data_IF_759091300048
#
_entry.id   IF_759091300048
#
_cell.length_a   1.000
_cell.length_b   1.000
_cell.length_c   1.000
_cell.angle_alpha   90.00
_cell.angle_beta   90.00
_cell.angle_gamma   90.00
#
_symmetry.space_group_name_H-M   'P 1'
#
loop_
_entity.id
_entity.type
_entity.pdbx_description
1 polymer ?
#
# COMPACT_ATOMS: atom_id res chain seq x y z
N UNK A 1 6.25 30.82 -24.23
CA UNK A 1 5.78 30.74 -23.04
C UNK A 1 6.24 28.88 -22.47
N UNK A 2 6.69 29.21 -20.99
CA UNK A 2 7.45 27.93 -20.56
C UNK A 2 6.19 26.48 -20.41
N UNK A 3 6.42 25.28 -20.91
CA UNK A 3 5.60 24.71 -20.76
C UNK A 3 4.80 24.03 -19.02
N UNK A 4 3.92 24.17 -18.94
CA UNK A 4 2.86 24.36 -18.22
C UNK A 4 2.68 22.84 -17.89
N UNK A 5 4.02 22.66 -16.50
CA UNK A 5 4.32 21.26 -15.81
C UNK A 5 2.61 20.71 -15.78
N UNK A 6 2.04 19.69 -15.95
CA UNK A 6 1.12 18.54 -15.73
C UNK A 6 0.56 18.72 -14.22
N UNK A 7 -0.62 19.00 -13.58
CA UNK A 7 -0.60 19.05 -12.06
C UNK A 7 -0.88 18.52 -11.78
N UNK A 8 -0.97 16.60 -12.26
CA UNK A 8 -0.78 15.70 -11.71
C UNK A 8 0.69 15.17 -11.09
N UNK A 9 2.01 15.56 -11.99
CA UNK A 9 3.61 15.83 -11.86
C UNK A 9 3.95 17.02 -10.20
N UNK A 10 3.12 18.20 -10.41
CA UNK A 10 3.22 18.91 -9.08
C UNK A 10 2.17 18.53 -7.99
N UNK A 11 0.91 17.62 -7.95
CA UNK A 11 0.65 16.97 -6.72
C UNK A 11 1.50 15.96 -6.16
N UNK A 12 2.17 15.37 -6.87
CA UNK A 12 3.47 13.92 -7.28
C UNK A 12 4.54 14.76 -6.18
N UNK A 13 5.08 15.90 -6.78
CA UNK A 13 6.29 15.90 -6.13
C UNK A 13 5.79 16.71 -4.46
N UNK A 14 4.85 17.17 -4.65
CA UNK A 14 4.58 18.01 -3.17
C UNK A 14 3.97 16.54 -2.27
N UNK A 15 3.19 15.85 -2.83
CA UNK A 15 3.02 14.42 -1.85
C UNK A 15 4.66 13.75 -1.09
N UNK A 16 5.96 13.95 -2.11
CA UNK A 16 6.65 13.56 -1.71
C UNK A 16 7.67 14.62 -0.64
N UNK A 17 7.43 15.96 -0.78
CA UNK A 17 8.12 17.05 -0.20
C UNK A 17 7.69 16.84 1.20
N UNK A 18 6.45 16.68 1.98
CA UNK A 18 6.14 16.24 2.85
C UNK A 18 4.69 14.69 3.12
N UNK A 19 6.01 14.10 3.54
CA UNK A 19 5.11 12.47 3.49
C UNK A 19 4.96 12.62 4.75
N UNK A 20 4.97 13.23 5.83
CA UNK A 20 4.20 12.91 7.35
C UNK A 20 3.02 13.79 6.68
N UNK A 21 2.95 15.15 6.56
CA UNK A 21 1.33 15.34 6.25
C UNK A 21 0.60 15.31 6.01
N UNK A 22 0.86 14.32 4.33
CA UNK A 22 -0.04 13.37 4.00
C UNK A 22 -0.51 12.17 4.57
N UNK A 23 0.30 11.57 5.21
CA UNK A 23 0.02 10.09 6.06
C UNK A 23 -0.83 11.01 7.03
N UNK A 24 -0.80 11.99 7.93
CA UNK A 24 -1.44 12.68 8.82
C UNK A 24 -2.81 12.79 8.49
N UNK A 25 -2.86 13.53 7.40
CA UNK A 25 -4.07 14.18 6.81
C UNK A 25 -4.76 12.79 6.46
N UNK A 26 -4.47 11.85 5.56
CA UNK A 26 -5.01 10.96 5.07
C UNK A 26 -5.99 9.74 6.30
N UNK A 27 -4.55 9.71 7.14
CA UNK A 27 -5.04 9.03 8.32
C UNK A 27 -6.24 9.68 8.95
N UNK A 28 -6.36 11.10 9.18
CA UNK A 28 -7.60 12.28 9.72
C UNK A 28 -8.87 12.01 9.13
N UNK A 29 -8.44 11.82 7.81
CA UNK A 29 -9.53 11.66 6.70
C UNK A 29 -10.22 10.15 7.00
N UNK A 30 -9.33 9.21 6.72
CA UNK A 30 -10.11 7.81 7.07
C UNK A 30 -10.76 7.33 8.65
N UNK A 31 -10.17 8.36 9.46
CA UNK A 31 -10.67 8.29 10.93
C UNK A 31 -12.00 8.88 10.56
N UNK A 32 -12.07 9.81 10.18
CA UNK A 32 -13.12 10.69 10.42
C UNK A 32 -14.66 9.89 9.50
N UNK A 33 -14.10 9.57 8.23
CA UNK A 33 -15.42 8.82 7.50
C UNK A 33 -15.55 7.77 8.17
N UNK A 34 -14.99 6.97 9.15
CA UNK A 34 -14.48 5.66 10.00
C UNK A 34 -15.64 5.94 11.22
N UNK A 35 -15.45 7.03 11.85
CA UNK A 35 -16.18 7.84 13.07
C UNK A 35 -17.62 7.50 12.54
N UNK A 36 -17.92 8.50 11.10
CA UNK A 36 -18.98 8.67 10.74
C UNK A 36 -19.85 7.74 10.18
N UNK A 37 -19.58 6.60 9.59
CA UNK A 37 -20.17 5.25 9.50
C UNK A 37 -20.46 4.37 11.02
N UNK A 38 -19.29 4.52 11.57
CA UNK A 38 -19.69 3.81 13.08
C UNK A 38 -20.82 4.38 13.77
N UNK A 39 -20.72 5.85 14.19
CA UNK A 39 -22.07 6.92 14.40
C UNK A 39 -23.01 6.56 13.80
N UNK A 40 -23.32 6.83 12.14
CA UNK A 40 -24.66 6.45 11.08
C UNK A 40 -25.31 4.81 11.90
N UNK A 41 -23.96 4.08 11.72
CA UNK A 41 -24.40 2.86 11.97
C UNK A 41 -24.85 2.22 13.28
N UNK A 42 -24.11 3.04 14.51
CA UNK A 42 -24.54 3.00 15.74
C UNK A 42 -26.09 3.33 16.20
N UNK A 43 -26.08 4.91 15.62
CA UNK A 43 -27.19 5.12 15.85
C UNK A 43 -28.41 4.48 14.94
N UNK A 44 -28.64 3.50 14.25
CA UNK A 44 -29.62 3.03 12.95
C UNK A 44 -29.59 1.87 13.60
N UNK A 45 -28.58 1.53 14.28
CA UNK A 45 -28.61 -0.05 15.07
C UNK A 45 -29.11 0.26 16.21
N UNK A 46 -28.80 1.04 17.20
CA UNK A 46 -29.41 1.03 18.32
C UNK A 46 -30.96 2.16 18.06
N UNK A 47 -31.03 2.41 16.98
CA UNK A 47 -32.21 3.00 16.55
C UNK A 47 -33.76 2.11 16.49
N UNK A 48 -33.56 0.71 16.39
CA UNK A 48 -34.39 -0.05 16.84
C UNK A 48 -34.59 -0.63 18.38
N UNK A 49 -34.15 -0.05 19.49
CA UNK A 49 -34.28 -0.55 21.05
C UNK A 49 -34.72 0.41 21.40
N UNK A 50 -35.80 0.38 22.42
CA UNK A 50 -36.66 1.04 23.70
C UNK A 50 -35.92 2.20 24.10
N UNK A 51 -34.13 2.44 24.22
CA UNK A 51 -33.36 3.19 24.75
C UNK A 51 -33.44 4.49 23.81
N UNK A 52 -34.66 5.39 24.02
CA UNK A 52 -34.89 6.50 23.41
C UNK A 52 -33.43 7.98 22.99
N UNK A 53 -33.63 7.95 24.77
CA UNK A 53 -33.21 9.53 25.05
C UNK A 53 -31.48 9.18 24.69
N UNK A 54 -30.74 7.84 25.06
CA UNK A 54 -29.37 7.13 25.87
C UNK A 54 -28.87 7.36 24.14
N UNK A 55 -29.21 7.43 22.75
CA UNK A 55 -29.13 6.95 21.54
C UNK A 55 -28.12 7.38 20.60
N UNK A 56 -28.29 9.07 20.97
CA UNK A 56 -27.50 9.80 20.17
C UNK A 56 -26.38 10.25 21.29
N UNK A 57 -26.28 10.30 22.35
CA UNK A 57 -24.81 10.44 23.54
C UNK A 57 -24.06 9.16 23.04
N UNK A 58 -24.45 8.06 22.68
CA UNK A 58 -23.92 6.99 22.61
C UNK A 58 -22.88 6.52 21.62
N UNK A 59 -24.16 6.91 20.50
CA UNK A 59 -23.44 7.16 18.72
C UNK A 59 -22.47 7.78 18.65
N UNK A 60 -22.76 9.04 19.14
CA UNK A 60 -21.30 9.98 19.38
C UNK A 60 -20.21 9.44 19.63
N UNK A 61 -19.98 8.91 21.04
CA UNK A 61 -19.31 8.54 21.74
C UNK A 61 -18.57 7.52 20.96
N UNK A 62 -19.67 6.63 20.43
CA UNK A 62 -18.77 4.99 19.75
C UNK A 62 -18.33 6.33 18.64
N UNK A 63 -19.01 6.85 17.98
CA UNK A 63 -18.51 7.65 16.60
C UNK A 63 -16.91 8.30 16.70
N UNK A 64 -16.87 8.96 18.06
CA UNK A 64 -15.45 9.54 18.05
C UNK A 64 -14.08 9.03 18.48
N UNK A 65 -14.74 7.99 19.93
CA UNK A 65 -13.50 7.07 20.19
C UNK A 65 -13.40 5.94 19.21
N UNK A 66 -13.86 5.72 18.23
CA UNK A 66 -13.67 4.78 17.30
C UNK A 66 -12.57 5.34 16.52
N UNK A 67 -12.91 6.40 15.98
CA UNK A 67 -12.69 7.67 14.81
C UNK A 67 -10.70 7.56 14.95
N UNK A 68 -10.73 8.47 16.27
CA UNK A 68 -9.22 8.81 16.07
C UNK A 68 -8.31 7.45 16.62
N UNK A 69 -8.41 6.80 17.50
CA UNK A 69 -7.43 5.71 16.93
C UNK A 69 -7.63 4.99 15.78
N UNK A 70 -8.15 4.78 15.20
CA UNK A 70 -8.65 3.89 13.58
C UNK A 70 -7.40 5.37 12.94
N UNK A 71 -7.95 6.42 12.99
CA UNK A 71 -7.27 7.61 12.31
C UNK A 71 -5.84 7.40 12.83
N UNK A 72 -5.49 8.01 13.89
CA UNK A 72 -3.61 7.78 14.33
C UNK A 72 -3.50 6.13 13.38
N UNK A 73 -3.83 5.04 13.67
CA UNK A 73 -3.52 4.05 13.36
C UNK A 73 -3.24 3.91 11.86
N UNK A 74 -4.37 4.32 10.84
CA UNK A 74 -4.02 4.47 9.59
C UNK A 74 -3.00 5.70 8.90
N UNK A 75 -2.75 6.55 9.75
CA UNK A 75 -2.03 7.74 9.79
C UNK A 75 -0.26 7.14 9.63
N UNK A 76 0.23 6.33 11.04
CA UNK A 76 1.11 5.75 10.71
C UNK A 76 1.22 4.94 10.15
N UNK A 77 0.30 4.04 9.47
CA UNK A 77 0.33 3.11 8.51
C UNK A 77 0.81 3.36 7.18
N UNK A 78 0.08 4.93 6.79
CA UNK A 78 0.16 5.44 5.78
C UNK A 78 1.74 5.77 5.65
N UNK A 79 2.33 6.28 6.86
CA UNK A 79 3.51 7.51 7.12
C UNK A 79 4.97 6.09 6.84
N UNK A 80 4.31 4.52 7.30
CA UNK A 80 5.34 3.19 6.89
C UNK A 80 5.28 3.39 5.63
N UNK A 81 3.98 3.11 5.31
CA UNK A 81 4.11 2.51 4.08
C UNK A 81 4.93 3.67 2.91
N UNK A 82 4.55 4.50 2.93
CA UNK A 82 5.37 5.72 2.45
C UNK A 82 6.61 5.56 2.41
N UNK A 83 7.19 5.75 3.62
CA UNK A 83 8.98 6.05 3.73
C UNK A 83 9.18 4.20 3.22
N UNK A 84 8.28 3.37 3.38
CA UNK A 84 9.28 2.23 2.44
C UNK A 84 8.75 2.02 1.03
N UNK A 85 8.00 2.70 0.22
CA UNK A 85 7.96 2.82 -1.51
C UNK A 85 8.98 3.64 -1.42
N UNK A 86 10.33 3.18 -1.63
CA UNK A 86 10.98 3.66 -2.57
C UNK A 86 10.86 4.34 -3.47
N UNK A 87 10.96 5.53 -3.99
CA UNK A 87 10.42 5.86 -5.55
C UNK A 87 11.52 5.44 -6.19
N UNK A 88 11.54 4.92 -7.68
CA UNK A 88 12.59 5.07 -8.69
C UNK A 88 13.33 6.30 -8.81
N UNK A 89 14.35 6.15 -9.15
CA UNK A 89 15.42 7.29 -9.16
C UNK A 89 15.27 8.24 -10.09
N UNK A 90 15.19 9.62 -9.26
CA UNK A 90 14.90 10.41 -10.30
C UNK A 90 15.08 11.01 -11.14
N UNK A 91 16.25 10.04 -11.80
CA UNK A 91 16.94 10.56 -13.43
C UNK A 91 15.83 9.60 -14.14
N UNK A 92 14.75 8.50 -13.62
CA UNK A 92 14.55 7.13 -14.39
C UNK A 92 12.98 8.25 -14.28
N UNK A 93 12.57 9.06 -13.76
CA UNK A 93 10.97 9.42 -13.99
C UNK A 93 10.97 10.96 -14.18
N UNK A 94 11.61 11.85 -14.74
CA UNK A 94 12.05 13.21 -15.14
C UNK A 94 11.46 13.36 -16.66
N UNK A 95 12.35 12.55 -17.20
CA UNK A 95 12.75 13.25 -18.77
C UNK A 95 11.78 11.98 -20.09
N UNK A 96 11.56 11.08 -20.04
CA UNK A 96 11.03 10.77 -21.31
C UNK A 96 9.65 9.92 -21.12
N UNK A 97 8.64 9.62 -22.03
CA UNK A 97 7.80 8.30 -22.39
C UNK A 97 8.29 7.15 -22.59
N UNK A 98 9.53 7.17 -22.79
CA UNK A 98 10.64 5.90 -22.96
C UNK A 98 10.88 5.38 -21.33
N UNK A 99 10.73 6.29 -20.20
CA UNK A 99 11.24 5.74 -19.24
C UNK A 99 9.92 4.91 -18.41
N UNK A 100 9.24 5.59 -18.49
CA UNK A 100 7.34 4.86 -17.98
C UNK A 100 7.77 3.39 -18.60
N UNK A 101 7.51 3.64 -20.41
CA UNK A 101 7.87 2.22 -20.90
C UNK A 101 8.81 1.18 -20.01
N UNK A 102 9.87 1.72 -19.87
CA UNK A 102 10.85 0.57 -18.96
C UNK A 102 10.68 0.51 -17.72
N UNK A 103 9.43 1.06 -17.35
CA UNK A 103 9.29 0.88 -15.72
C UNK A 103 8.33 -0.14 -15.95
N UNK A 104 7.53 -0.11 -16.59
CA UNK A 104 6.14 -1.10 -17.12
C UNK A 104 7.03 -2.35 -17.20
N UNK A 105 8.16 -2.32 -18.50
CA UNK A 105 8.86 -3.46 -18.84
C UNK A 105 9.46 -3.97 -17.85
N UNK A 106 10.14 -3.26 -16.49
CA UNK A 106 10.51 -3.86 -15.75
C UNK A 106 9.69 -4.57 -14.80
N UNK A 107 8.82 -4.00 -14.30
CA UNK A 107 7.53 -4.41 -13.57
C UNK A 107 7.44 -5.73 -14.31
N UNK A 108 6.85 -5.83 -14.89
CA UNK A 108 6.07 -7.08 -16.02
C UNK A 108 7.99 -8.79 -15.74
N UNK A 109 9.10 -8.26 -16.10
CA UNK A 109 10.53 -9.29 -16.07
C UNK A 109 10.12 -9.68 -14.49
N UNK A 110 9.97 -8.57 -13.51
CA UNK A 110 10.20 -8.66 -12.40
C UNK A 110 8.58 -9.85 -11.79
N UNK A 111 7.38 -9.51 -12.47
CA UNK A 111 6.49 -10.48 -12.57
C UNK A 111 7.10 -12.09 -12.85
N UNK A 112 7.46 -11.52 -13.66
CA UNK A 112 7.81 -13.56 -14.48
C UNK A 112 9.35 -14.10 -13.73
N UNK A 113 10.38 -13.28 -12.99
CA UNK A 113 11.70 -13.78 -12.96
C UNK A 113 12.63 -13.65 -13.87
N UNK A 114 12.54 -13.35 -15.07
CA UNK A 114 13.10 -13.15 -16.29
C UNK A 114 14.44 -11.92 -16.55
N UNK A 115 15.63 -12.32 -16.85
CA UNK A 115 16.38 -11.95 -17.38
C UNK A 115 15.76 -10.32 -18.47
N UNK A 116 16.88 -9.22 -18.00
CA UNK A 116 15.71 -8.31 -19.43
C UNK A 116 17.59 -8.52 -20.29
N UNK A 117 16.94 -7.79 -21.13
CA UNK A 117 17.69 -7.33 -22.67
C UNK A 117 18.83 -6.39 -22.40
N UNK A 118 18.51 -5.68 -21.56
CA UNK A 118 19.62 -4.57 -21.44
C UNK A 118 20.01 -3.77 -19.91
N UNK A 119 21.07 -3.25 -19.99
CA UNK A 119 21.67 -2.85 -18.71
C UNK A 119 20.73 -2.26 -18.00
N UNK A 120 20.59 -1.75 -18.63
CA UNK A 120 19.65 -0.21 -17.93
C UNK A 120 18.60 -0.89 -17.30
N UNK A 121 17.75 -1.54 -18.04
CA UNK A 121 16.20 -2.46 -17.59
C UNK A 121 16.53 -3.38 -16.39
N UNK A 122 17.76 -3.90 -16.67
CA UNK A 122 18.41 -4.88 -16.07
C UNK A 122 18.75 -4.18 -14.19
N UNK A 123 19.27 -2.78 -14.28
CA UNK A 123 19.57 -2.19 -13.25
C UNK A 123 18.27 -2.06 -12.47
N UNK A 124 17.15 -1.10 -12.92
CA UNK A 124 15.83 -1.26 -12.76
C UNK A 124 15.50 -2.31 -11.98
N UNK A 125 15.25 -3.53 -12.74
CA UNK A 125 14.69 -4.61 -11.80
C UNK A 125 15.35 -5.10 -11.13
N UNK A 126 16.41 -4.88 -10.92
CA UNK A 126 18.06 -5.68 -9.65
C UNK A 126 17.33 -4.37 -8.60
N UNK A 127 17.58 -2.94 -8.56
CA UNK A 127 16.78 -2.16 -8.04
C UNK A 127 14.86 -2.45 -7.18
N UNK A 128 14.57 -2.63 -8.55
CA UNK A 128 12.80 -3.11 -7.53
C UNK A 128 12.94 -4.43 -7.01
N UNK A 129 14.08 -5.23 -6.89
CA UNK A 129 14.05 -6.56 -6.59
C UNK A 129 14.52 -6.83 -4.94
N UNK A 130 15.64 -5.82 -4.71
CA UNK A 130 16.27 -5.24 -3.66
C UNK A 130 14.94 -4.57 -2.84
N UNK A 131 14.76 -3.62 -3.49
CA UNK A 131 13.67 -3.10 -2.59
C UNK A 131 12.63 -3.51 -1.82
N UNK A 132 12.01 -4.24 -2.57
CA UNK A 132 11.01 -5.18 -2.31
C UNK A 132 11.57 -6.56 -1.32
N UNK A 133 12.61 -6.89 -0.96
CA UNK A 133 13.10 -7.82 -0.29
C UNK A 133 13.27 -7.22 1.24
N UNK A 134 14.34 -5.51 0.75
CA UNK A 134 13.92 -5.18 2.16
C UNK A 134 13.09 -4.80 2.65
N UNK A 135 12.19 -4.45 1.57
CA UNK A 135 10.43 -3.87 2.41
C UNK A 135 10.39 -5.25 2.82
N UNK A 136 10.09 -6.77 2.43
CA UNK A 136 9.65 -7.82 3.49
C UNK A 136 10.63 -8.62 4.55
N UNK A 137 12.06 -7.67 4.39
CA UNK A 137 12.76 -8.27 5.43
C UNK A 137 12.54 -7.08 7.27
N UNK A 138 12.19 -5.78 6.64
CA UNK A 138 11.84 -5.14 7.70
C UNK A 138 9.98 -5.18 8.68
N UNK A 139 9.24 -5.51 7.35
CA UNK A 139 7.70 -5.90 7.88
C UNK A 139 7.81 -7.21 8.72
N UNK A 140 6.94 -7.06 9.82
CA UNK A 140 6.45 -8.08 10.26
C UNK A 140 6.08 -9.26 9.32
N UNK A 141 6.10 -10.17 9.55
CA UNK A 141 5.75 -11.50 8.41
C UNK A 141 3.87 -11.61 8.30
N UNK A 142 3.55 -11.25 9.39
CA UNK A 142 2.00 -10.86 8.87
C UNK A 142 1.62 -9.78 8.17
N UNK A 143 2.52 -8.64 8.06
CA UNK A 143 2.11 -7.40 7.44
C UNK A 143 2.67 -7.38 5.86
N UNK A 144 3.76 -8.60 5.61
CA UNK A 144 4.36 -8.88 4.84
C UNK A 144 3.26 -9.14 3.61
N UNK A 145 2.31 -9.98 4.35
CA UNK A 145 1.69 -11.18 3.60
C UNK A 145 0.38 -9.94 2.53
N UNK A 146 0.32 -8.92 2.86
CA UNK A 146 -0.18 -7.33 2.24
C UNK A 146 0.29 -6.70 1.27
N UNK A 147 1.40 -6.97 0.89
CA UNK A 147 1.98 -6.79 -0.33
C UNK A 147 0.88 -5.74 -1.24
N UNK A 148 0.15 -5.67 -0.97
CA UNK A 148 -0.69 -5.28 -1.96
C UNK A 148 -1.91 -4.41 -1.04
N UNK A 149 -1.65 -3.06 -1.20
CA UNK A 149 -2.55 -2.18 -0.08
C UNK A 149 -4.07 -2.39 -0.65
N UNK A 150 -4.68 -2.77 -1.46
CA UNK A 150 -6.16 -3.51 -1.98
C UNK A 150 -5.93 -4.38 -0.26
N UNK A 151 -5.59 -5.64 -0.19
CA UNK A 151 -5.32 -6.52 0.57
C UNK A 151 -5.24 -5.75 1.86
N UNK A 152 -4.22 -5.21 2.27
CA UNK A 152 -4.50 -4.35 3.70
C UNK A 152 -5.88 -3.62 4.14
N UNK A 153 -6.39 -2.83 3.04
CA UNK A 153 -7.39 -2.22 3.17
C UNK A 153 -8.40 -3.68 3.75
N UNK A 154 -8.73 -4.36 2.56
CA UNK A 154 -9.85 -5.85 2.84
C UNK A 154 -9.20 -6.27 4.68
N UNK A 155 -8.35 -6.50 4.98
CA UNK A 155 -8.10 -6.81 6.34
C UNK A 155 -8.43 -6.53 7.31
N UNK A 156 -7.96 -5.12 7.19
CA UNK A 156 -8.37 -4.05 8.55
C UNK A 156 -9.74 -3.85 8.23
N UNK A 157 -10.74 -3.87 7.31
CA UNK A 157 -12.23 -3.64 7.15
C UNK A 157 -12.94 -4.64 7.76
N UNK A 158 -12.08 -6.47 7.97
CA UNK A 158 -13.01 -7.49 8.04
C UNK A 158 -12.16 -7.65 9.61
N UNK A 159 -11.08 -7.05 9.93
CA UNK A 159 -10.35 -6.58 11.77
C UNK A 159 -11.84 -5.88 12.26
N UNK A 160 -12.18 -4.63 11.88
CA UNK A 160 -12.78 -3.54 12.30
C UNK A 160 -14.09 -4.15 12.04
N UNK A 161 -14.96 -5.34 11.27
CA UNK A 161 -16.28 -5.76 11.08
C UNK A 161 -16.14 -6.94 12.41
N UNK A 162 -15.29 -7.32 12.28
CA UNK A 162 -14.81 -8.45 13.43
C UNK A 162 -15.01 -7.72 15.05
N UNK A 163 -14.39 -6.58 15.31
CA UNK A 163 -14.00 -6.02 16.43
C UNK A 163 -15.43 -5.59 16.58
N UNK A 164 -16.18 -4.75 15.72
CA UNK A 164 -17.65 -4.28 15.45
C UNK A 164 -18.81 -5.61 16.47
N UNK A 165 -18.62 -6.57 15.45
CA UNK A 165 -19.58 -7.72 15.64
C UNK A 165 -19.19 -8.18 16.88
N UNK A 166 -17.78 -8.49 17.74
CA UNK A 166 -17.84 -8.67 19.39
C UNK A 166 -18.42 -7.36 20.46
N UNK A 167 -18.27 -6.18 19.62
CA UNK A 167 -18.52 -5.46 20.38
C UNK A 167 -20.36 -5.38 20.64
N UNK A 168 -20.83 -5.94 19.65
CA UNK A 168 -22.46 -5.99 19.62
C UNK A 168 -23.03 -7.08 20.53
N UNK A 169 -22.20 -8.18 20.39
CA UNK A 169 -22.52 -9.74 21.20
C UNK A 169 -22.45 -9.66 22.43
N UNK A 170 -21.55 -8.35 22.94
CA UNK A 170 -20.90 -7.84 24.37
C UNK A 170 -22.44 -7.17 24.84
N UNK A 171 -23.00 -6.47 23.89
CA UNK A 171 -23.83 -5.63 24.29
C UNK A 171 -25.37 -6.56 24.18
N UNK A 172 -25.46 -7.18 23.13
CA UNK A 172 -26.79 -7.83 22.99
C UNK A 172 -26.76 -9.53 22.10
N UNK A 173 -27.01 -10.29 23.13
CA UNK A 173 -26.82 -11.69 22.23
C UNK A 173 -28.04 -11.67 21.11
N UNK A 174 -27.33 -11.39 20.23
CA UNK A 174 -27.79 -10.97 18.64
C UNK A 174 -27.49 -11.98 17.77
N UNK A 175 -28.15 -13.17 17.32
CA UNK A 175 -27.80 -14.39 16.35
C UNK A 175 -27.18 -13.86 14.92
N UNK A 176 -27.43 -12.66 14.58
CA UNK A 176 -27.03 -12.11 13.75
C UNK A 176 -25.82 -11.66 13.67
N UNK A 177 -24.84 -10.56 14.99
CA UNK A 177 -23.84 -10.34 15.34
C UNK A 177 -22.59 -12.39 15.49
N UNK A 178 -23.21 -12.89 16.22
CA UNK A 178 -22.31 -14.13 16.49
C UNK A 178 -22.28 -14.53 14.97
N UNK A 179 -23.11 -14.74 13.62
CA UNK A 179 -22.82 -15.08 12.47
C UNK A 179 -21.90 -14.13 11.44
N UNK A 180 -22.07 -12.86 11.89
CA UNK A 180 -21.03 -12.08 11.06
C UNK A 180 -19.65 -11.89 11.42
N UNK A 181 -19.63 -12.53 13.14
CA UNK A 181 -18.39 -12.24 13.44
C UNK A 181 -17.63 -13.29 12.95
N UNK A 182 -17.69 -14.61 13.31
CA UNK A 182 -17.91 -16.01 12.39
C UNK A 182 -17.74 -15.97 11.11
N UNK A 183 -18.22 -14.94 10.65
CA UNK A 183 -18.03 -15.18 8.88
C UNK A 183 -17.11 -13.90 8.34
N UNK A 184 -16.38 -12.94 9.26
CA UNK A 184 -15.15 -12.32 9.18
C UNK A 184 -14.01 -13.26 9.00
N UNK A 185 -14.17 -13.88 10.95
CA UNK A 185 -13.00 -15.07 11.01
C UNK A 185 -12.81 -16.29 10.14
N UNK A 186 -13.73 -16.62 9.58
CA UNK A 186 -13.61 -17.30 8.21
C UNK A 186 -12.95 -16.84 6.95
N UNK A 187 -13.61 -16.05 6.66
CA UNK A 187 -13.19 -14.61 5.47
C UNK A 187 -11.34 -14.34 5.44
N UNK A 188 -11.33 -13.87 7.14
CA UNK A 188 -9.77 -13.39 7.25
C UNK A 188 -8.69 -14.83 7.17
N UNK A 189 -9.50 -15.99 7.33
CA UNK A 189 -8.75 -17.07 7.47
C UNK A 189 -8.42 -17.55 6.07
N UNK A 190 -9.37 -17.74 5.63
CA UNK A 190 -9.13 -17.72 3.74
C UNK A 190 -8.47 -16.78 3.19
N UNK A 191 -8.46 -15.53 3.55
CA UNK A 191 -8.03 -14.58 3.39
C UNK A 191 -5.98 -14.99 3.12
N UNK A 192 -6.08 -14.73 4.70
CA UNK A 192 -4.42 -15.27 5.26
C UNK A 192 -3.67 -16.69 4.38
N UNK A 193 -4.69 -17.75 4.32
CA UNK A 193 -4.58 -18.85 3.49
C UNK A 193 -4.03 -18.64 1.79
N UNK A 194 -4.84 -17.75 1.41
CA UNK A 194 -4.54 -17.40 -0.12
C UNK A 194 -3.49 -16.42 -0.21
N UNK A 195 -3.09 -15.26 0.66
CA UNK A 195 -1.82 -14.45 0.46
C UNK A 195 -1.13 -14.79 1.11
N UNK A 196 -0.66 -16.06 1.50
CA UNK A 196 0.40 -16.83 1.87
C UNK A 196 1.00 -17.18 0.53
N UNK A 197 0.75 -18.42 -0.18
CA UNK A 197 1.47 -18.90 -0.92
C UNK A 197 1.77 -17.53 -2.63
N UNK A 198 1.08 -16.81 -2.80
CA UNK A 198 1.00 -15.44 -3.47
C UNK A 198 2.36 -14.86 -2.88
N UNK A 199 2.60 -14.74 -1.36
CA UNK A 199 3.91 -13.98 -1.12
C UNK A 199 5.12 -14.65 -0.86
N UNK A 200 4.79 -16.15 -0.95
CA UNK A 200 5.92 -16.75 -1.40
C UNK A 200 6.18 -17.01 -2.72
N UNK A 201 5.63 -16.88 -3.65
CA UNK A 201 5.75 -17.05 -5.24
C UNK A 201 6.27 -15.45 -5.41
N UNK A 202 5.68 -14.62 -5.01
CA UNK A 202 6.12 -13.13 -5.41
C UNK A 202 8.43 -13.01 -4.68
N UNK A 203 8.11 -13.78 -3.93
CA UNK A 203 9.41 -13.67 -3.21
C UNK A 203 10.48 -14.29 -4.31
N UNK A 204 10.34 -15.93 -4.46
CA UNK A 204 10.71 -16.65 -5.68
C UNK A 204 10.97 -16.05 -6.73
N UNK A 205 10.13 -15.22 -7.23
CA UNK A 205 10.30 -14.27 -8.16
C UNK A 205 10.94 -13.31 -8.20
N UNK A 206 10.95 -12.56 -7.39
CA UNK A 206 11.92 -11.58 -6.86
C UNK A 206 13.58 -11.94 -6.73
N UNK A 207 13.70 -13.03 -5.81
CA UNK A 207 15.28 -13.63 -5.86
C UNK A 207 15.55 -14.00 -7.77
N UNK A 208 14.74 -14.96 -8.25
CA UNK A 208 15.18 -15.46 -9.31
C UNK A 208 15.63 -13.94 -10.36
N UNK A 209 14.61 -13.03 -10.24
CA UNK A 209 14.89 -12.02 -11.32
C UNK A 209 16.02 -10.63 -10.75
N UNK A 210 16.59 -11.07 -9.40
CA UNK A 210 18.15 -10.35 -9.10
C UNK A 210 19.25 -11.22 -9.45
N UNK A 211 18.88 -12.54 -9.19
CA UNK A 211 20.08 -13.22 -10.02
C UNK A 211 20.17 -13.54 -10.96
N UNK A 212 19.13 -12.94 -12.05
CA UNK A 212 19.14 -13.44 -13.60
C UNK A 212 19.74 -11.81 -13.99
N UNK A 213 19.91 -10.43 -13.35
CA UNK A 213 19.88 -9.24 -13.84
C UNK A 213 21.32 -8.83 -13.18
N UNK A 214 21.68 -9.22 -11.70
CA UNK A 214 22.75 -8.95 -10.96
C UNK A 214 23.91 -8.83 -11.64
N UNK A 215 24.55 -9.66 -12.50
CA UNK A 215 25.66 -9.88 -13.57
C UNK A 215 25.62 -8.56 -14.77
N UNK A 216 24.09 -8.60 -15.66
CA UNK A 216 24.11 -7.63 -16.64
C UNK A 216 24.06 -6.18 -16.11
N UNK A 217 23.23 -5.94 -14.60
CA UNK A 217 23.57 -4.69 -13.97
C UNK A 217 24.66 -4.27 -13.53
N UNK A 218 25.92 -5.26 -13.76
CA UNK A 218 27.31 -4.99 -13.43
C UNK A 218 28.14 -4.73 -14.01
N UNK A 219 27.91 -4.72 -15.30
CA UNK A 219 28.40 -4.57 -16.56
C UNK A 219 28.60 -3.17 -16.83
N UNK A 220 29.63 -2.34 -16.34
CA UNK A 220 29.45 -1.10 -16.58
C UNK A 220 29.08 -0.27 -17.92
N UNK A 221 28.15 0.28 -18.02
CA UNK A 221 28.01 0.97 -18.76
C UNK A 221 29.01 1.29 -20.17
N UNK A 222 29.39 0.83 -20.89
CA UNK A 222 30.68 0.60 -21.50
C UNK A 222 30.09 2.11 -22.35
N UNK A 223 29.72 3.14 -22.21
CA UNK A 223 29.77 4.39 -22.99
C UNK A 223 30.24 4.09 -24.14
N UNK A 224 29.70 3.70 -25.51
CA UNK A 224 30.40 4.14 -26.45
C UNK A 224 31.02 5.45 -26.86
N UNK A 225 32.16 5.18 -26.24
CA UNK A 225 32.68 6.38 -26.69
C UNK A 225 32.90 6.84 -28.22
N UNK A 226 31.83 7.18 -28.82
CA UNK A 226 31.40 8.32 -29.67
C UNK A 226 32.86 8.42 -30.26
N UNK A 227 33.78 8.03 -31.15
CA UNK A 227 35.24 8.59 -31.69
C UNK A 227 34.42 10.32 -32.35
N UNK A 228 35.19 10.81 -30.95
CA UNK A 228 35.64 12.69 -30.93
C UNK A 228 36.48 12.66 -32.64
N UNK A 229 35.83 12.50 -33.35
CA UNK A 229 36.49 12.82 -34.63
C UNK A 229 37.77 14.02 -34.10
N UNK A 230 38.60 13.90 -34.09
CA UNK A 230 38.90 15.68 -34.07
C UNK A 230 39.09 16.39 -35.18
N UNK A 231 38.59 17.14 -35.03
CA UNK A 231 38.02 18.24 -36.42
C UNK A 231 39.44 18.64 -37.36
N UNK A 232 39.42 19.32 -38.36
CA UNK A 232 41.00 19.97 -38.61
C UNK A 232 40.72 21.26 -38.29
N UNK A 233 41.78 21.62 -37.81
CA UNK A 233 42.54 23.35 -36.94
C UNK A 233 42.84 24.09 -38.51
#
# INVERSE_FOLDING_TARGET
>A
MPPTEPLALRYQRFLHQRPTLVAWVAGLVAGLLFGLGMGIFSYLYLGTGALGSVRVPLALVFGLFGSVPFGAAMGIFIWIAQRNVALPPPESAEAHPASRARLRASRRLLRRGAAADDPTTAGLVVWQARQMLRWQQRTPRWLSWAGNPVWQALVAVLMLLMWGSQFVLAWRAEETAEALFWGCCVLLGVSMFVSAPLTALYRRRARRALAANVELAAEPATVPQGTVSPGPC
#
